data_IF_538560815949
#
_entry.id   IF_538560815949
#
_cell.length_a   1.000
_cell.length_b   1.000
_cell.length_c   1.000
_cell.angle_alpha   90.00
_cell.angle_beta   90.00
_cell.angle_gamma   90.00
#
_symmetry.space_group_name_H-M   'P 1'
#
loop_
_entity.id
_entity.type
_entity.pdbx_description
1 polymer ?
#
# COMPACT_ATOMS: atom_id res chain seq x y z
N UNK A 1 9.28 11.34 10.19
CA UNK A 1 8.35 11.30 10.89
C UNK A 1 7.69 12.91 10.37
N UNK A 2 8.17 14.40 10.50
CA UNK A 2 8.15 15.29 10.83
C UNK A 2 7.04 15.79 8.97
N UNK A 3 7.01 14.92 7.78
CA UNK A 3 6.82 15.04 6.86
C UNK A 3 5.05 14.57 6.28
N UNK A 4 4.80 13.48 7.18
CA UNK A 4 3.60 12.88 7.16
C UNK A 4 2.64 14.00 7.78
N UNK A 5 3.07 14.19 9.43
CA UNK A 5 2.47 15.36 10.34
C UNK A 5 2.17 16.73 8.75
N UNK A 6 3.62 17.31 8.17
CA UNK A 6 3.00 18.09 7.53
C UNK A 6 2.06 17.74 6.48
N UNK A 7 2.24 16.99 6.22
CA UNK A 7 1.16 16.02 4.59
C UNK A 7 0.29 16.15 5.17
N UNK A 8 -0.60 15.70 5.77
CA UNK A 8 -1.73 15.70 6.94
C UNK A 8 -1.92 16.76 7.24
N UNK A 9 -1.25 18.24 8.03
CA UNK A 9 -2.01 19.27 8.04
C UNK A 9 -2.27 19.81 6.99
N UNK A 10 -1.42 19.74 5.77
CA UNK A 10 -1.51 20.46 3.85
C UNK A 10 -2.71 19.87 3.32
N UNK A 11 -3.36 18.67 4.13
CA UNK A 11 -4.08 18.22 3.29
C UNK A 11 -5.88 18.23 3.97
N UNK A 12 -5.54 18.39 5.36
CA UNK A 12 -6.75 18.36 6.20
C UNK A 12 -6.94 17.06 6.51
N UNK A 13 -5.99 16.18 6.74
CA UNK A 13 -5.86 14.96 7.20
C UNK A 13 -6.25 14.14 6.13
N UNK A 14 -5.97 14.33 4.94
CA UNK A 14 -6.21 13.43 3.86
C UNK A 14 -7.59 13.58 3.17
N UNK A 15 -8.67 14.67 3.90
CA UNK A 15 -9.52 15.14 3.29
C UNK A 15 -10.02 15.49 2.58
N UNK A 16 -8.93 16.04 1.57
CA UNK A 16 -9.23 17.00 0.63
C UNK A 16 -8.69 16.14 -0.78
N UNK A 17 -9.13 16.76 -2.00
CA UNK A 17 -9.32 15.94 -3.14
C UNK A 17 -7.64 15.87 -3.81
N UNK A 18 -6.33 16.47 -2.83
CA UNK A 18 -5.13 16.43 -3.38
C UNK A 18 -4.87 15.26 -3.43
N UNK A 19 -3.72 14.92 -4.64
CA UNK A 19 -3.03 13.62 -4.37
C UNK A 19 -2.18 13.91 -3.16
N UNK A 20 -1.68 12.96 -2.92
CA UNK A 20 -0.48 12.88 -1.60
C UNK A 20 0.62 12.27 -2.16
N UNK A 21 0.85 12.27 -3.74
CA UNK A 21 2.09 12.24 -4.22
C UNK A 21 2.70 13.64 -4.30
N UNK A 22 2.12 14.25 -5.34
CA UNK A 22 1.65 15.58 -5.21
C UNK A 22 2.59 16.49 -4.17
N UNK A 23 1.97 15.94 -2.63
CA UNK A 23 2.61 17.01 -1.63
C UNK A 23 4.18 15.87 -1.22
N UNK A 24 4.12 14.44 -1.36
CA UNK A 24 5.04 13.83 -0.57
C UNK A 24 6.08 13.33 -1.43
N UNK A 25 6.89 14.08 -1.85
CA UNK A 25 8.67 13.68 -2.65
C UNK A 25 8.87 12.48 -2.36
N UNK A 26 8.91 11.58 -3.67
CA UNK A 26 9.83 10.74 -3.35
C UNK A 26 10.58 9.81 -2.48
N UNK A 27 11.41 10.94 -2.15
CA UNK A 27 13.01 10.77 -1.45
C UNK A 27 11.79 10.60 0.14
N UNK A 28 10.91 10.95 0.77
CA UNK A 28 9.98 11.33 1.68
C UNK A 28 9.44 9.65 1.75
N UNK A 29 8.85 9.45 0.52
CA UNK A 29 8.42 8.23 0.53
C UNK A 29 8.95 7.09 0.72
N UNK A 30 9.73 6.64 0.15
CA UNK A 30 11.24 5.85 0.18
C UNK A 30 11.50 5.65 1.66
N UNK A 31 12.21 7.00 2.20
CA UNK A 31 12.75 7.00 4.13
C UNK A 31 11.64 6.52 4.61
N UNK A 32 9.99 6.51 4.28
CA UNK A 32 9.02 6.11 5.26
C UNK A 32 9.23 4.32 5.11
N UNK A 33 9.34 3.95 3.81
CA UNK A 33 8.76 2.81 4.04
C UNK A 33 10.04 1.92 4.63
N UNK A 34 11.24 2.80 4.49
CA UNK A 34 12.15 2.00 5.57
C UNK A 34 12.18 2.20 6.68
N UNK A 35 11.43 3.41 6.98
CA UNK A 35 11.15 3.10 8.93
C UNK A 35 9.83 2.05 8.53
N UNK A 36 9.02 1.96 7.73
CA UNK A 36 8.31 0.68 8.52
C UNK A 36 8.96 -0.61 8.18
N UNK A 37 9.73 -0.72 7.60
CA UNK A 37 10.17 -1.79 7.12
C UNK A 37 10.86 -2.47 8.47
N UNK A 38 11.40 -1.44 9.28
CA UNK A 38 12.56 -1.33 10.85
C UNK A 38 11.47 -1.57 11.78
N UNK A 39 9.94 -1.33 11.58
CA UNK A 39 9.21 -1.45 12.61
C UNK A 39 8.33 -2.87 12.67
N UNK A 40 8.53 -3.89 11.38
CA UNK A 40 8.24 -4.82 10.73
C UNK A 40 6.92 -4.77 10.11
N UNK A 41 6.48 -3.53 9.99
CA UNK A 41 5.28 -3.14 8.62
C UNK A 41 5.58 -3.19 7.12
N UNK A 42 6.00 -4.86 6.87
CA UNK A 42 6.36 -4.81 5.21
C UNK A 42 5.86 -4.50 4.60
N UNK A 43 3.82 -5.11 4.62
CA UNK A 43 2.99 -4.67 3.78
C UNK A 43 2.50 -3.31 3.75
N UNK A 44 2.72 -2.51 5.08
CA UNK A 44 2.16 -1.40 4.62
C UNK A 44 3.22 -0.73 3.76
N UNK A 45 4.78 -0.95 4.44
CA UNK A 45 6.09 -0.29 4.04
C UNK A 45 6.04 -0.61 2.26
N UNK A 46 5.41 -1.81 1.77
CA UNK A 46 5.49 -2.22 0.10
C UNK A 46 4.48 -1.44 -0.46
N UNK A 47 2.99 -1.08 -0.01
CA UNK A 47 2.44 -0.17 -0.45
C UNK A 47 2.89 0.48 -1.06
N UNK A 48 3.12 1.68 -0.35
CA UNK A 48 4.07 3.15 -0.72
C UNK A 48 4.89 2.51 -2.64
N UNK A 49 5.32 1.44 -3.04
CA UNK A 49 6.43 1.57 -3.76
C UNK A 49 5.28 1.49 -4.87
N UNK A 50 3.73 1.64 -4.83
CA UNK A 50 2.92 1.76 -5.72
C UNK A 50 2.62 3.11 -6.31
N UNK A 51 3.05 3.93 -5.73
CA UNK A 51 3.32 5.63 -6.02
C UNK A 51 4.64 4.91 -6.58
N UNK A 52 5.13 4.93 -7.68
CA UNK A 52 6.32 4.94 -8.16
C UNK A 52 5.96 4.39 -9.48
N UNK A 53 6.90 4.22 -10.42
CA UNK A 53 7.14 3.79 -11.68
C UNK A 53 7.32 2.61 -11.86
N UNK A 54 6.69 1.62 -12.54
CA UNK A 54 6.46 0.04 -12.86
C UNK A 54 8.21 -0.53 -12.57
N UNK A 55 8.92 0.06 -12.81
CA UNK A 55 10.84 0.01 -12.59
C UNK A 55 10.96 -0.37 -11.30
N UNK A 56 10.68 0.02 -10.20
CA UNK A 56 10.55 0.07 -8.61
C UNK A 56 10.24 -0.84 -8.34
N UNK A 57 8.63 -1.12 -8.91
CA UNK A 57 7.78 -2.48 -8.27
C UNK A 57 8.86 -3.56 -7.73
N UNK A 58 10.01 -3.57 -8.11
CA UNK A 58 10.78 -4.91 -7.58
C UNK A 58 11.14 -4.75 -6.12
N UNK A 59 11.54 -3.34 -6.11
CA UNK A 59 11.51 -3.32 -4.55
C UNK A 59 10.53 -3.35 -3.72
N UNK A 60 9.17 -3.33 -3.34
CA UNK A 60 8.12 -3.47 -2.63
C UNK A 60 7.59 -4.91 -3.18
N UNK A 61 7.79 -5.76 -3.61
CA UNK A 61 7.59 -6.95 -4.39
C UNK A 61 9.08 -7.32 -3.47
N UNK A 62 10.22 -7.22 -3.27
CA UNK A 62 11.45 -7.62 -2.31
C UNK A 62 10.56 -7.74 -0.96
N UNK A 63 10.11 -6.42 -0.32
CA UNK A 63 9.83 -6.25 0.88
C UNK A 63 8.91 -7.21 1.46
N UNK A 64 7.81 -7.52 0.63
CA UNK A 64 6.96 -8.43 0.75
C UNK A 64 7.67 -9.79 1.42
N UNK A 65 8.53 -10.04 0.49
CA UNK A 65 9.40 -11.55 0.59
C UNK A 65 10.51 -11.63 1.94
N UNK A 66 10.23 -10.07 2.62
CA UNK A 66 11.46 -10.56 3.60
C UNK A 66 10.98 -10.91 5.17
N UNK A 67 9.40 -10.92 5.22
CA UNK A 67 8.91 -11.30 6.64
C UNK A 67 7.98 -11.81 6.00
N UNK A 68 7.11 -12.77 5.08
CA UNK A 68 5.73 -13.18 5.13
C UNK A 68 5.08 -13.72 6.42
N UNK A 69 5.80 -14.42 7.20
CA UNK A 69 5.22 -14.57 8.63
C UNK A 69 4.71 -14.29 9.30
N UNK A 70 5.11 -12.39 9.20
CA UNK A 70 4.75 -11.26 9.56
C UNK A 70 3.75 -10.18 8.89
N UNK A 71 2.91 -10.88 7.96
CA UNK A 71 2.36 -9.98 7.32
C UNK A 71 0.98 -10.00 7.47
N UNK A 72 0.43 -8.93 8.09
CA UNK A 72 -0.96 -8.73 8.87
C UNK A 72 -1.86 -8.17 7.22
N UNK A 73 -3.39 -8.51 7.43
CA UNK A 73 -4.18 -8.74 6.57
C UNK A 73 -5.15 -7.09 6.70
N UNK A 74 -4.45 -5.89 7.52
CA UNK A 74 -4.56 -4.44 8.18
C UNK A 74 -4.32 -3.74 6.41
N UNK A 75 -3.52 -3.92 5.91
CA UNK A 75 -3.26 -3.14 4.50
C UNK A 75 -3.66 -3.74 3.61
N UNK A 76 -3.96 -5.14 3.31
CA UNK A 76 -4.18 -5.72 1.87
C UNK A 76 -4.88 -5.27 1.05
N UNK A 77 -6.10 -4.21 1.44
CA UNK A 77 -6.71 -3.30 0.83
C UNK A 77 -6.66 -1.95 -0.04
N UNK A 78 -5.36 -1.84 0.30
CA UNK A 78 -4.43 -0.78 -0.04
C UNK A 78 -3.29 -1.08 -1.49
N UNK A 79 -3.72 -2.13 -1.64
CA UNK A 79 -2.88 -2.67 -3.06
C UNK A 79 -3.86 -2.48 -3.79
N UNK A 80 -3.73 -1.79 -5.14
CA UNK A 80 -4.06 -1.46 -6.65
C UNK A 80 -3.32 -2.10 -8.07
N UNK A 81 -1.96 -2.34 -7.71
CA UNK A 81 -1.27 -3.43 -8.35
C UNK A 81 -1.55 -4.58 -8.45
N UNK A 82 -1.45 -5.33 -9.63
CA UNK A 82 -2.09 -6.48 -9.31
C UNK A 82 -0.28 -7.48 -9.28
N UNK A 83 0.74 -6.75 -9.69
CA UNK A 83 1.71 -7.94 -8.91
C UNK A 83 2.21 -8.05 -7.93
N UNK A 84 1.65 -6.91 -7.02
CA UNK A 84 1.37 -7.22 -5.72
C UNK A 84 0.42 -7.90 -5.05
N UNK A 85 -0.84 -8.14 -5.38
CA UNK A 85 -1.87 -8.88 -5.29
C UNK A 85 -1.48 -10.30 -5.58
N UNK A 86 -0.85 -10.41 -6.84
CA UNK A 86 -0.37 -11.74 -7.18
C UNK A 86 0.39 -12.69 -6.59
N UNK A 87 1.82 -11.71 -6.31
CA UNK A 87 2.72 -11.95 -5.14
C UNK A 87 2.21 -12.60 -3.69
N UNK A 88 1.37 -11.73 -3.39
CA UNK A 88 0.51 -12.09 -2.00
C UNK A 88 0.13 -13.34 -1.52
N UNK A 89 -0.66 -13.57 -2.52
CA UNK A 89 -1.33 -14.78 -3.17
C UNK A 89 -0.26 -15.63 -3.00
N UNK A 90 -0.08 -15.74 -3.84
CA UNK A 90 1.73 -16.66 -3.66
C UNK A 90 1.80 -17.12 -2.83
N UNK A 91 2.61 -15.90 -2.07
CA UNK A 91 2.91 -16.30 -0.61
C UNK A 91 2.37 -17.10 0.12
N UNK A 92 1.20 -16.72 0.35
CA UNK A 92 0.08 -17.13 1.33
C UNK A 92 -0.46 -18.40 0.89
N UNK A 93 -0.23 -18.79 -0.45
CA UNK A 93 -1.18 -20.26 -0.93
C UNK A 93 -0.01 -21.27 -0.57
N UNK A 94 1.48 -20.82 -0.13
CA UNK A 94 2.52 -21.29 -0.26
C UNK A 94 2.59 -22.32 0.77
N UNK A 95 2.54 -23.82 1.17
CA UNK A 95 2.66 -24.25 2.74
C UNK A 95 3.23 -23.64 3.59
N UNK A 96 4.47 -23.24 3.35
CA UNK A 96 4.96 -22.32 4.52
C UNK A 96 4.43 -21.28 5.27
N UNK A 97 3.97 -20.38 4.41
CA UNK A 97 3.09 -19.44 4.65
C UNK A 97 1.24 -19.45 4.58
N UNK A 98 1.18 -20.61 4.78
CA UNK A 98 -0.54 -21.15 4.09
C UNK A 98 -1.50 -20.06 5.21
N UNK A 99 -2.39 -19.51 4.11
CA UNK A 99 -3.27 -18.50 4.82
C UNK A 99 -4.62 -18.02 4.47
N UNK A 100 -5.33 -19.17 4.08
CA UNK A 100 -7.07 -19.19 3.68
C UNK A 100 -7.43 -18.17 3.53
N UNK A 101 -7.83 -17.67 4.91
CA UNK A 101 -8.40 -16.41 5.09
C UNK A 101 -7.67 -15.11 3.90
N UNK A 102 -6.35 -15.44 4.24
CA UNK A 102 -5.41 -14.11 3.34
C UNK A 102 -5.74 -14.21 1.55
N UNK A 103 -5.70 -15.76 1.21
CA UNK A 103 -5.56 -16.02 0.02
C UNK A 103 -7.12 -15.80 -0.63
N UNK A 104 -8.09 -15.72 0.53
CA UNK A 104 -9.47 -15.75 0.05
C UNK A 104 -9.53 -13.90 -0.11
N UNK A 105 -9.31 -13.81 0.68
CA UNK A 105 -9.53 -11.66 0.80
C UNK A 105 -8.65 -11.27 -0.59
N UNK A 106 -7.51 -11.66 -0.53
CA UNK A 106 -6.42 -10.92 -2.03
C UNK A 106 -7.19 -11.54 -3.09
N UNK A 107 -7.94 -12.61 -3.26
CA UNK A 107 -8.55 -13.46 -4.39
C UNK A 107 -10.02 -12.70 -4.73
N UNK A 108 -10.36 -11.90 -3.94
CA UNK A 108 -11.08 -10.86 -3.82
C UNK A 108 -10.96 -9.02 -4.02
N UNK A 109 -9.92 -9.01 -4.05
CA UNK A 109 -9.14 -8.08 -4.25
C UNK A 109 -8.91 -7.82 -5.69
N UNK A 110 -8.41 -9.07 -6.02
CA UNK A 110 -7.75 -9.35 -7.83
C UNK A 110 -9.47 -8.88 -8.91
N UNK A 111 -10.31 -9.70 -7.75
CA UNK A 111 -11.47 -9.46 -8.84
C UNK A 111 -12.72 -8.35 -8.59
N UNK A 112 -12.16 -7.24 -7.52
CA UNK A 112 -12.72 -6.19 -7.66
C UNK A 112 -12.84 -5.46 -9.10
N UNK A 113 -13.69 -5.27 -9.57
CA UNK A 113 -14.30 -4.44 -10.78
C UNK A 113 -13.54 -2.90 -10.97
N UNK A 114 -13.22 -2.36 -9.53
CA UNK A 114 -12.59 -1.04 -9.14
C UNK A 114 -11.16 -1.28 -9.85
N UNK A 115 -10.31 -2.81 -10.01
CA UNK A 115 -9.09 -3.00 -9.96
C UNK A 115 -8.68 -3.22 -11.73
N UNK A 116 -10.05 -3.62 -12.20
CA UNK A 116 -9.63 -3.76 -13.79
C UNK A 116 -8.74 -3.05 -14.55
N UNK A 117 -7.39 -3.85 -15.02
CA UNK A 117 -6.69 -2.93 -16.08
C UNK A 117 -7.22 -2.36 -17.29
N UNK A 118 -8.52 -2.76 -17.52
CA UNK A 118 -9.63 -2.55 -18.56
C UNK A 118 -10.18 -0.87 -18.59
N UNK A 119 -9.74 -0.51 -16.86
CA UNK A 119 -11.11 0.41 -16.82
C UNK A 119 -10.17 2.04 -17.52
N UNK A 120 -10.90 2.83 -18.21
CA UNK A 120 -10.46 4.42 -18.47
C UNK A 120 -9.24 4.67 -17.09
N UNK A 121 -8.41 5.84 -17.48
CA UNK A 121 -7.24 6.02 -16.81
C UNK A 121 -8.10 6.99 -15.80
N UNK A 122 -9.12 7.67 -16.02
CA UNK A 122 -9.80 8.30 -15.13
C UNK A 122 -10.35 7.54 -13.88
N UNK A 123 -10.58 6.14 -13.93
CA UNK A 123 -11.21 5.48 -12.90
C UNK A 123 -10.14 4.78 -12.20
N UNK A 124 -8.80 4.60 -12.94
CA UNK A 124 -7.87 4.51 -12.08
C UNK A 124 -7.31 5.38 -11.76
N UNK A 125 -7.07 6.36 -11.87
CA UNK A 125 -6.40 7.42 -11.00
C UNK A 125 -7.43 8.00 -9.79
N UNK A 126 -9.03 7.69 -10.12
CA UNK A 126 -10.20 7.99 -8.62
C UNK A 126 -9.91 6.79 -7.57
N UNK A 127 -9.61 5.67 -7.93
CA UNK A 127 -9.37 4.76 -7.44
C UNK A 127 -8.11 4.61 -6.82
N UNK A 128 -7.17 5.10 -7.00
CA UNK A 128 -5.46 5.14 -6.74
C UNK A 128 -5.63 6.01 -5.58
N UNK A 129 -6.51 7.59 -5.68
CA UNK A 129 -6.65 8.83 -4.93
C UNK A 129 -7.13 8.21 -3.91
N UNK A 130 -8.15 7.44 -3.97
CA UNK A 130 -8.86 7.16 -3.17
C UNK A 130 -8.42 6.34 -1.98
N UNK A 131 -7.72 5.31 -2.51
CA UNK A 131 -6.71 4.54 -1.56
C UNK A 131 -5.81 5.03 -0.99
N UNK A 132 -5.29 5.91 -1.84
CA UNK A 132 -3.91 6.37 -0.69
C UNK A 132 -4.17 7.40 -0.06
N UNK A 133 -5.78 8.26 0.25
CA UNK A 133 -6.37 8.76 1.36
C UNK A 133 -6.56 8.00 2.61
N UNK A 134 -6.83 6.90 2.26
CA UNK A 134 -7.36 5.80 3.39
C UNK A 134 -6.14 5.09 3.96
N UNK A 135 -4.96 4.85 2.85
CA UNK A 135 -4.06 4.52 3.37
C UNK A 135 -3.03 5.23 4.65
N UNK A 136 -3.60 6.69 3.95
CA UNK A 136 -2.19 7.02 4.85
C UNK A 136 -2.68 8.46 5.89
N UNK A 137 -4.10 7.97 6.10
CA UNK A 137 -4.80 8.36 6.93
C UNK A 137 -5.04 6.93 8.52
N UNK A 138 -4.60 6.18 7.83
CA UNK A 138 -5.01 4.48 8.67
C UNK A 138 -3.76 4.56 9.19
N UNK A 139 -2.14 4.75 8.44
CA UNK A 139 -1.41 4.61 8.98
C UNK A 139 -0.87 5.80 9.87
N UNK A 140 -1.44 6.95 9.82
CA UNK A 140 -1.26 8.06 10.57
C UNK A 140 -1.91 7.55 11.70
N UNK A 141 -3.27 7.25 12.01
CA UNK A 141 -4.17 6.44 12.89
C UNK A 141 -3.02 5.63 14.07
N UNK A 142 -2.53 4.60 13.33
CA UNK A 142 -1.68 3.29 14.14
C UNK A 142 -0.17 3.73 14.42
N UNK A 143 0.17 4.95 13.92
CA UNK A 143 1.17 5.11 14.13
C UNK A 143 1.60 7.00 14.29
N UNK A 144 0.43 8.05 15.12
CA UNK A 144 0.90 8.58 15.46
C UNK A 144 -0.47 9.52 16.57
N UNK A 145 -1.34 8.01 16.72
CA UNK A 145 -2.18 8.45 17.93
C UNK A 145 -1.50 8.02 19.67
N UNK A 146 -0.98 8.75 19.55
CA UNK A 146 -0.19 8.15 20.68
C UNK A 146 0.39 9.87 21.70
#
# INVERSE_FOLDING_TARGET
MGYLMAASLATNFFSDMVSVVDIIDRSSLVRLSQCLVKVGAHVAAAVLYQCFMPEDFKYGLRILRLAPESHGEGFFQYFWELPFLELLVDLHSSPRYLNDRYVMLLTNLIQSPELNSSNPSSVVNDVEHRILRCYFRDLCRIYFSN
#
